data_IF_582742048377
#
_entry.id   IF_582742048377
#
_cell.length_a   1.000
_cell.length_b   1.000
_cell.length_c   1.000
_cell.angle_alpha   90.00
_cell.angle_beta   90.00
_cell.angle_gamma   90.00
#
_symmetry.space_group_name_H-M   'P 1'
#
loop_
_entity.id
_entity.type
_entity.pdbx_description
1 polymer ?
#
# COMPACT_ATOMS: atom_id res chain seq x y z
N UNK A 1 -4.21 29.95 -16.50
CA UNK A 1 -3.24 30.67 -17.04
C UNK A 1 -2.07 31.51 -15.75
N UNK A 2 -0.65 31.71 -16.15
CA UNK A 2 -0.17 32.63 -15.60
C UNK A 2 0.74 32.83 -14.12
N UNK A 3 1.59 32.11 -13.90
CA UNK A 3 2.91 33.03 -13.40
C UNK A 3 3.04 32.78 -12.60
N UNK A 4 4.17 32.44 -11.38
CA UNK A 4 5.68 33.04 -11.86
C UNK A 4 5.99 34.26 -11.16
N UNK A 5 7.05 34.09 -10.01
CA UNK A 5 6.96 35.18 -8.92
C UNK A 5 7.33 35.12 -7.73
N UNK A 6 8.03 35.33 -6.62
CA UNK A 6 8.89 35.82 -6.89
C UNK A 6 9.90 35.36 -5.58
N UNK A 7 11.14 35.50 -5.42
CA UNK A 7 11.99 35.98 -4.51
C UNK A 7 12.98 35.46 -2.83
N UNK A 8 14.08 35.20 -2.94
CA UNK A 8 14.96 35.32 -1.56
C UNK A 8 16.33 35.56 -2.49
N UNK A 9 16.13 36.70 -1.93
CA UNK A 9 17.59 37.67 -2.00
C UNK A 9 18.16 37.01 -0.50
N UNK A 10 19.69 36.91 -0.27
CA UNK A 10 20.08 37.60 0.99
C UNK A 10 21.28 37.22 0.62
N UNK A 11 22.28 38.91 0.17
CA UNK A 11 23.90 38.93 -0.13
C UNK A 11 24.43 38.46 1.09
N UNK A 12 25.43 37.86 0.62
CA UNK A 12 26.49 37.98 2.24
C UNK A 12 27.41 38.24 1.11
N UNK A 13 28.51 39.23 1.33
CA UNK A 13 29.37 39.10 0.91
C UNK A 13 30.82 39.91 1.77
N UNK A 14 32.15 39.71 1.45
CA UNK A 14 33.25 39.90 2.41
C UNK A 14 34.19 39.03 1.49
N UNK A 15 35.20 39.62 0.33
CA UNK A 15 36.09 40.35 0.00
C UNK A 15 36.82 39.79 0.71
N UNK A 16 38.33 39.47 0.61
CA UNK A 16 39.53 39.09 -0.43
C UNK A 16 40.67 39.23 0.14
N UNK A 17 41.51 38.65 -0.09
CA UNK A 17 43.06 39.06 0.08
C UNK A 17 43.95 37.68 -1.08
N UNK A 18 44.26 38.47 -2.10
CA UNK A 18 45.08 37.50 -2.94
C UNK A 18 46.71 37.88 -2.36
N UNK A 19 47.74 37.12 -2.58
CA UNK A 19 48.95 37.23 -2.72
C UNK A 19 49.32 35.45 -3.51
N UNK A 20 49.88 36.45 -4.35
CA UNK A 20 51.12 35.29 -5.56
C UNK A 20 52.23 34.52 -4.61
N UNK A 21 52.14 33.42 -4.81
CA UNK A 21 53.22 32.74 -4.27
C UNK A 21 53.58 31.37 -4.86
N UNK A 22 54.58 31.47 -6.39
CA UNK A 22 54.83 30.11 -6.72
C UNK A 22 56.18 29.46 -5.93
N UNK A 23 55.97 28.20 -5.37
CA UNK A 23 56.87 27.28 -4.53
C UNK A 23 56.64 25.64 -5.10
N UNK A 24 57.92 25.79 -5.36
CA UNK A 24 58.32 24.29 -6.63
C UNK A 24 58.20 23.51 -5.42
N UNK A 25 57.09 22.63 -5.32
CA UNK A 25 57.10 21.78 -4.04
C UNK A 25 57.79 20.29 -4.96
N UNK A 26 58.59 20.16 -4.39
CA UNK A 26 59.70 18.62 -4.68
C UNK A 26 58.72 17.75 -4.40
N UNK A 27 58.22 16.56 -4.89
CA UNK A 27 57.23 15.75 -4.72
C UNK A 27 58.14 14.56 -3.95
N UNK A 28 58.22 14.69 -2.74
CA UNK A 28 58.78 13.57 -1.50
C UNK A 28 57.58 12.35 -1.82
N UNK A 29 57.87 11.36 -1.66
CA UNK A 29 56.76 10.05 -2.14
C UNK A 29 56.15 10.08 -0.61
N UNK A 30 54.98 10.51 -0.60
CA UNK A 30 54.06 10.31 0.44
C UNK A 30 53.74 8.51 0.12
N UNK A 31 54.14 7.58 1.36
CA UNK A 31 53.36 6.85 1.41
C UNK A 31 51.84 6.44 1.70
N UNK A 32 51.24 5.60 0.76
CA UNK A 32 50.02 4.99 1.03
C UNK A 32 49.79 4.63 2.72
N UNK A 33 49.52 5.80 3.37
CA UNK A 33 48.96 5.48 5.16
C UNK A 33 47.71 4.96 4.67
N UNK A 34 47.02 3.75 4.35
CA UNK A 34 46.07 3.39 4.77
C UNK A 34 45.02 3.91 5.82
N UNK A 35 44.56 4.81 5.70
CA UNK A 35 43.56 5.03 6.59
C UNK A 35 42.49 3.92 6.88
N UNK A 36 42.82 2.59 7.18
CA UNK A 36 41.67 1.47 7.44
C UNK A 36 40.27 2.33 8.25
N UNK A 37 39.53 2.71 7.63
CA UNK A 37 38.30 3.20 7.99
C UNK A 37 37.58 1.64 8.86
N UNK A 38 37.70 1.56 10.13
CA UNK A 38 37.19 0.77 11.00
C UNK A 38 35.65 1.23 10.86
N UNK A 39 34.85 0.89 9.66
CA UNK A 39 33.48 0.68 9.98
C UNK A 39 32.98 0.35 11.28
N UNK A 40 32.68 1.01 12.21
CA UNK A 40 31.95 0.70 13.31
C UNK A 40 30.65 -0.35 13.34
N UNK A 41 30.92 -1.76 13.50
CA UNK A 41 29.96 -2.88 13.32
C UNK A 41 28.65 -2.38 13.95
N UNK A 42 28.20 -2.36 13.20
CA UNK A 42 26.45 -1.86 12.96
C UNK A 42 25.96 -2.69 14.15
N UNK A 43 25.97 -2.50 15.06
CA UNK A 43 25.66 -3.57 16.73
C UNK A 43 23.95 -3.97 15.92
N UNK A 44 23.31 -4.94 16.33
CA UNK A 44 22.20 -5.15 15.62
C UNK A 44 21.03 -4.48 16.68
N UNK A 45 20.07 -4.10 16.09
CA UNK A 45 19.38 -3.30 16.48
C UNK A 45 18.13 -3.96 17.92
N UNK A 46 18.20 -3.79 19.48
CA UNK A 46 17.59 -4.38 20.24
C UNK A 46 16.13 -4.89 19.65
N UNK A 47 15.55 -3.50 19.13
CA UNK A 47 13.92 -3.87 18.53
C UNK A 47 13.93 -3.76 17.14
N UNK A 48 13.46 -4.60 16.34
CA UNK A 48 13.27 -4.41 14.96
C UNK A 48 11.62 -4.26 14.82
N UNK A 49 11.55 -3.19 14.00
CA UNK A 49 9.91 -2.50 13.56
C UNK A 49 9.86 -3.08 12.17
N UNK A 50 8.85 -4.29 12.32
CA UNK A 50 8.66 -4.85 10.99
C UNK A 50 7.84 -4.20 9.74
N UNK A 51 7.84 -4.64 8.79
CA UNK A 51 7.18 -3.78 7.39
C UNK A 51 5.50 -4.15 7.72
N UNK A 52 5.18 -2.77 7.77
CA UNK A 52 3.49 -3.33 7.71
C UNK A 52 3.20 -3.70 5.98
N UNK A 53 2.26 -4.60 6.27
CA UNK A 53 2.20 -5.30 4.77
C UNK A 53 0.71 -3.86 4.43
N UNK A 54 0.60 -4.21 3.13
CA UNK A 54 -0.39 -3.18 2.17
C UNK A 54 -1.57 -4.04 2.43
N UNK A 55 -3.05 -3.39 2.74
CA UNK A 55 -4.16 -3.94 3.21
C UNK A 55 -5.43 -3.41 1.55
N UNK A 56 -6.00 -4.42 1.66
CA UNK A 56 -7.21 -4.05 0.92
C UNK A 56 -8.84 -4.20 1.34
N UNK A 57 -9.57 -3.37 1.03
CA UNK A 57 -10.72 -2.93 1.53
C UNK A 57 -11.53 -3.26 0.77
N UNK A 58 -13.25 -3.68 0.18
CA UNK A 58 -14.48 -4.02 -0.10
C UNK A 58 -14.86 -2.81 -0.10
N UNK A 59 -15.21 -1.64 -0.86
CA UNK A 59 -16.18 -0.42 -0.30
C UNK A 59 -15.86 0.51 -0.04
N UNK A 60 -16.65 0.83 1.30
CA UNK A 60 -16.33 1.87 2.40
C UNK A 60 -15.84 1.29 3.64
N UNK A 61 -15.19 -0.26 3.47
CA UNK A 61 -15.02 -0.87 4.73
C UNK A 61 -13.61 -0.35 5.43
N UNK A 62 -13.29 -0.23 6.24
CA UNK A 62 -12.05 0.32 6.72
C UNK A 62 -10.83 -0.73 7.30
N UNK A 63 -9.47 -0.63 7.23
CA UNK A 63 -8.55 -1.22 7.63
C UNK A 63 -8.13 -1.10 8.68
N UNK A 64 -8.47 -2.18 9.65
CA UNK A 64 -7.26 -2.10 11.18
C UNK A 64 -6.21 -2.13 10.86
N UNK A 65 -5.43 -1.23 11.30
CA UNK A 65 -3.57 -1.14 11.29
C UNK A 65 -2.86 -0.70 12.68
N UNK A 66 -2.27 -2.26 12.73
CA UNK A 66 -1.63 -2.56 14.18
C UNK A 66 0.14 -2.31 13.76
N UNK A 67 0.80 -1.46 15.33
CA UNK A 67 2.60 -1.88 14.98
C UNK A 67 2.67 -3.29 14.85
N UNK A 68 3.65 -3.66 13.84
CA UNK A 68 4.48 -5.00 14.11
C UNK A 68 6.09 -4.54 14.31
N UNK A 69 6.24 -5.27 15.76
CA UNK A 69 8.04 -5.25 16.45
C UNK A 69 8.21 -6.54 16.72
N UNK A 70 9.24 -6.78 16.72
CA UNK A 70 9.93 -7.94 17.46
C UNK A 70 11.10 -7.09 18.66
N UNK A 71 11.06 -7.89 19.66
CA UNK A 71 11.75 -7.46 20.54
C UNK A 71 12.75 -8.43 20.30
N UNK A 72 14.64 -8.25 20.90
CA UNK A 72 15.92 -9.52 20.97
C UNK A 72 15.59 -9.92 22.69
N UNK A 73 16.18 -10.98 22.87
CA UNK A 73 15.62 -11.17 24.37
C UNK A 73 16.29 -10.86 24.89
N UNK A 74 16.28 -10.43 26.71
CA UNK A 74 16.54 -9.26 27.21
C UNK A 74 16.08 -8.15 27.22
N UNK A 75 14.75 -7.74 26.22
CA UNK A 75 14.42 -6.12 26.12
C UNK A 75 12.93 -6.39 26.47
N UNK A 76 12.54 -5.25 26.63
CA UNK A 76 11.78 -5.19 27.77
C UNK A 76 10.65 -3.63 26.85
N UNK A 77 9.92 -4.32 25.99
CA UNK A 77 8.92 -3.06 25.47
C UNK A 77 8.07 -2.78 26.29
N UNK A 78 8.07 -1.39 26.65
CA UNK A 78 7.06 -0.81 27.68
C UNK A 78 6.06 0.12 26.26
N UNK A 79 6.34 0.66 25.48
CA UNK A 79 4.84 0.92 24.96
C UNK A 79 5.47 1.36 23.15
N UNK A 80 4.27 1.16 22.63
CA UNK A 80 4.27 0.60 21.00
C UNK A 80 2.64 1.98 20.37
N UNK A 81 3.21 2.39 19.90
CA UNK A 81 2.08 3.64 18.66
C UNK A 81 2.40 4.00 17.80
N UNK A 82 1.26 4.63 17.21
CA UNK A 82 1.46 4.60 15.72
C UNK A 82 0.97 6.29 15.36
N UNK A 83 1.87 6.80 14.47
CA UNK A 83 1.54 8.10 14.08
C UNK A 83 0.84 7.83 12.37
N UNK A 84 -0.11 8.46 12.22
CA UNK A 84 -0.46 8.12 11.01
C UNK A 84 -0.95 9.63 9.78
N UNK A 85 -0.29 9.61 8.79
CA UNK A 85 -0.45 10.61 8.28
C UNK A 85 -1.13 10.37 6.73
N UNK A 86 -1.75 11.51 6.36
CA UNK A 86 -2.19 11.32 4.56
C UNK A 86 -2.01 12.96 4.25
N UNK A 87 -1.00 12.62 3.44
CA UNK A 87 0.02 13.99 2.75
C UNK A 87 -0.13 15.18 3.83
N UNK A 88 -0.44 16.06 3.85
CA UNK A 88 -0.22 17.18 5.22
C UNK A 88 -0.87 16.98 6.79
N UNK A 89 -2.44 15.92 6.47
CA UNK A 89 -2.61 16.27 7.64
C UNK A 89 -2.35 14.96 8.50
N UNK A 90 -2.40 14.82 9.69
CA UNK A 90 -2.29 14.08 10.44
C UNK A 90 -3.78 12.93 11.04
N UNK A 91 -3.80 11.98 10.36
CA UNK A 91 -5.16 11.55 10.82
C UNK A 91 -5.10 10.78 12.53
N UNK A 92 -4.11 10.31 12.67
CA UNK A 92 -4.12 9.57 14.07
C UNK A 92 -2.95 10.31 14.55
N UNK A 93 -2.78 10.26 16.09
CA UNK A 93 -1.15 10.62 16.99
C UNK A 93 -1.26 9.55 17.93
N UNK A 94 -0.04 8.92 18.06
CA UNK A 94 -0.07 8.21 19.70
C UNK A 94 -1.11 7.02 19.66
N UNK A 95 -1.44 6.12 18.72
CA UNK A 95 -2.23 5.56 18.81
C UNK A 95 -2.04 3.82 18.61
N UNK A 96 -2.38 3.10 19.66
CA UNK A 96 -2.05 1.81 19.21
C UNK A 96 -2.83 0.65 18.65
N UNK A 97 -3.16 1.37 17.86
CA UNK A 97 -4.33 0.69 16.80
C UNK A 97 -5.16 1.81 15.67
N UNK A 98 -5.04 1.91 15.29
CA UNK A 98 -6.29 2.87 13.81
C UNK A 98 -6.83 2.14 12.82
N UNK A 99 -7.85 2.27 12.35
CA UNK A 99 -9.05 2.22 11.45
C UNK A 99 -8.74 3.36 10.64
N UNK A 100 -8.25 2.63 9.28
CA UNK A 100 -8.28 3.14 7.73
C UNK A 100 -8.66 3.02 6.45
N UNK A 101 -9.61 4.39 5.67
CA UNK A 101 -10.07 3.66 4.81
C UNK A 101 -8.98 3.32 3.29
N UNK A 102 -9.05 2.95 2.00
CA UNK A 102 -8.26 3.11 1.25
C UNK A 102 -8.04 4.65 0.87
N UNK A 103 -6.57 4.56 0.88
CA UNK A 103 -5.26 5.50 0.23
C UNK A 103 -3.99 5.22 0.40
N UNK A 104 -3.06 5.98 0.47
CA UNK A 104 -1.77 6.08 0.71
C UNK A 104 -1.31 6.84 2.20
N UNK A 105 -0.66 6.02 2.70
CA UNK A 105 -0.40 6.79 4.23
C UNK A 105 1.06 6.85 4.83
N UNK A 106 1.46 7.62 5.25
CA UNK A 106 2.27 7.40 6.09
C UNK A 106 2.41 7.11 7.59
N UNK A 107 2.96 5.93 7.77
CA UNK A 107 2.67 5.29 9.23
C UNK A 107 3.83 5.38 9.86
N UNK A 108 3.75 5.83 11.11
CA UNK A 108 5.14 6.11 11.42
C UNK A 108 4.91 5.24 12.84
N UNK A 109 5.66 4.12 13.53
CA UNK A 109 5.84 3.46 14.63
C UNK A 109 7.04 3.99 15.29
N UNK A 110 6.11 4.16 16.74
CA UNK A 110 7.36 4.77 17.46
C UNK A 110 7.16 3.60 18.91
N UNK A 111 8.42 2.82 19.09
CA UNK A 111 8.32 1.71 20.26
C UNK A 111 9.89 2.30 21.57
N UNK A 112 8.56 2.05 22.73
CA UNK A 112 9.66 2.57 23.59
C UNK A 112 9.74 1.04 24.51
N UNK A 113 11.43 1.13 24.88
CA UNK A 113 11.61 0.06 25.48
C UNK A 113 13.24 0.18 26.36
N UNK A 114 13.31 -1.11 26.92
CA UNK A 114 14.26 -1.06 28.22
C UNK A 114 15.31 -2.16 28.05
N UNK A 115 16.33 -2.12 28.09
CA UNK A 115 17.62 -2.74 27.87
C UNK A 115 18.15 -2.74 29.48
N UNK A 116 17.84 -3.68 30.50
CA UNK A 116 18.16 -3.32 31.59
C UNK A 116 17.26 -1.91 32.60
N UNK A 117 18.53 -1.16 33.05
CA UNK A 117 17.37 -0.16 33.74
C UNK A 117 17.57 1.11 32.83
N UNK A 118 18.14 0.59 31.75
CA UNK A 118 18.20 2.08 30.39
C UNK A 118 16.78 1.94 29.53
N UNK A 119 16.48 3.16 29.42
CA UNK A 119 15.30 3.05 28.80
C UNK A 119 15.74 4.25 26.98
N UNK A 120 15.06 3.02 26.22
CA UNK A 120 15.21 3.27 24.70
C UNK A 120 14.10 3.42 23.63
N UNK A 121 14.56 4.53 22.85
CA UNK A 121 13.43 4.75 21.79
C UNK A 121 13.65 4.35 20.54
N UNK A 122 13.00 3.58 19.38
CA UNK A 122 13.14 3.43 18.19
C UNK A 122 11.81 3.78 17.22
N UNK A 123 11.99 4.48 16.04
CA UNK A 123 11.18 4.51 15.32
C UNK A 123 11.68 4.62 13.83
N UNK A 124 10.39 4.08 13.37
CA UNK A 124 10.78 3.74 11.72
C UNK A 124 9.69 4.62 11.18
N UNK A 125 9.60 4.91 10.08
CA UNK A 125 8.31 5.63 9.10
C UNK A 125 8.10 4.58 7.90
N UNK A 126 7.00 4.28 7.40
CA UNK A 126 6.77 3.74 6.36
C UNK A 126 5.37 3.97 5.44
N UNK A 127 5.76 4.18 4.25
CA UNK A 127 4.41 4.39 3.33
C UNK A 127 3.76 2.86 3.66
N UNK A 128 1.98 3.08 3.51
CA UNK A 128 1.30 2.29 3.40
C UNK A 128 0.12 2.62 2.60
N UNK A 129 -0.39 1.44 1.10
CA UNK A 129 -1.14 1.52 0.67
C UNK A 129 -2.45 0.73 1.39
N UNK A 130 -3.33 1.05 1.78
CA UNK A 130 -4.83 0.69 1.67
C UNK A 130 -5.80 0.46 0.17
N UNK A 131 -5.18 -0.64 -0.48
CA UNK A 131 -6.57 -0.23 -2.20
C UNK A 131 -7.92 -0.59 -1.72
N UNK A 132 -8.82 -0.12 -2.42
CA UNK A 132 -10.13 -0.45 -2.65
C UNK A 132 -10.53 -1.40 -3.21
N UNK A 133 -10.77 -2.59 -3.51
CA UNK A 133 -10.81 -3.49 -3.82
C UNK A 133 -12.62 -3.05 -4.76
N UNK A 134 -12.19 -2.71 -5.95
CA UNK A 134 -13.95 -2.57 -6.63
C UNK A 134 -14.36 -3.92 -6.71
N UNK A 135 -16.03 -3.87 -6.64
CA UNK A 135 -16.71 -5.08 -6.48
C UNK A 135 -16.07 -5.53 -8.05
N UNK A 136 -15.46 -6.87 -8.71
CA UNK A 136 -15.72 -6.88 -9.72
C UNK A 136 -16.86 -7.20 -10.54
N UNK A 137 -17.49 -7.13 -11.40
CA UNK A 137 -18.62 -7.08 -12.43
C UNK A 137 -18.94 -7.92 -12.19
N UNK A 138 -20.23 -8.62 -11.81
CA UNK A 138 -20.25 -10.27 -11.39
C UNK A 138 -21.27 -10.29 -12.91
N UNK A 139 -21.69 -9.78 -13.35
CA UNK A 139 -22.65 -9.65 -14.71
C UNK A 139 -22.46 -8.24 -15.77
N UNK A 140 -22.36 -8.57 -16.78
CA UNK A 140 -22.49 -7.93 -18.34
C UNK A 140 -23.81 -8.46 -19.07
N UNK A 141 -23.43 -7.01 -19.68
CA UNK A 141 -24.90 -7.06 -20.95
C UNK A 141 -24.68 -7.70 -21.98
N UNK A 142 -25.25 -8.55 -22.09
CA UNK A 142 -24.96 -9.96 -23.89
C UNK A 142 -24.81 -8.66 -24.92
N UNK A 143 -24.57 -9.19 -25.76
CA UNK A 143 -24.23 -9.33 -27.48
C UNK A 143 -25.29 -9.24 -27.91
N UNK A 144 -26.51 -9.13 -28.19
CA UNK A 144 -27.41 -9.75 -28.88
C UNK A 144 -27.60 -11.31 -28.17
N UNK A 145 -27.76 -12.80 -28.77
CA UNK A 145 -27.99 -13.81 -28.55
C UNK A 145 -26.59 -14.37 -27.84
N UNK A 146 -25.20 -13.53 -27.41
CA UNK A 146 -23.99 -13.71 -27.00
C UNK A 146 -23.58 -13.42 -25.84
N UNK A 147 -22.64 -13.89 -25.13
CA UNK A 147 -22.14 -13.56 -23.54
C UNK A 147 -20.72 -13.07 -23.94
N UNK A 148 -20.41 -12.20 -23.67
CA UNK A 148 -18.53 -12.27 -23.44
C UNK A 148 -18.08 -13.20 -23.03
N UNK A 149 -16.79 -14.16 -23.49
CA UNK A 149 -16.13 -14.91 -22.48
C UNK A 149 -16.10 -14.78 -21.32
N UNK A 150 -15.84 -13.62 -20.88
CA UNK A 150 -15.60 -13.75 -19.46
C UNK A 150 -16.91 -13.98 -18.74
N UNK A 151 -18.10 -13.73 -18.83
CA UNK A 151 -19.48 -14.07 -18.83
C UNK A 151 -20.09 -15.14 -19.33
N UNK A 152 -19.78 -16.57 -19.23
CA UNK A 152 -20.79 -17.84 -20.09
C UNK A 152 -21.67 -18.08 -19.45
N UNK A 153 -22.20 -17.10 -18.29
CA UNK A 153 -23.66 -17.86 -17.64
C UNK A 153 -24.51 -16.82 -18.48
N UNK A 154 -25.41 -17.35 -19.13
CA UNK A 154 -26.85 -16.59 -19.61
C UNK A 154 -28.02 -16.87 -18.78
N UNK A 155 -28.30 -15.67 -18.01
CA UNK A 155 -29.39 -15.04 -17.55
C UNK A 155 -30.13 -14.54 -18.50
N UNK A 156 -31.62 -15.33 -18.68
CA UNK A 156 -33.14 -14.45 -19.14
C UNK A 156 -34.02 -14.89 -18.47
N UNK A 157 -35.29 -14.50 -18.53
CA UNK A 157 -36.81 -14.63 -18.07
C UNK A 157 -36.79 -15.60 -19.21
N UNK A 158 -37.67 -16.88 -18.46
CA UNK A 158 -38.03 -18.06 -19.61
C UNK A 158 -38.71 -19.20 -18.91
N UNK A 159 -39.75 -19.18 -19.76
CA UNK A 159 -41.23 -20.48 -19.75
C UNK A 159 -42.00 -19.40 -19.33
N UNK A 160 -42.98 -20.40 -18.95
CA UNK A 160 -44.48 -20.12 -19.36
C UNK A 160 -45.02 -18.88 -17.79
N UNK A 161 -44.28 -18.66 -16.83
CA UNK A 161 -44.30 -17.88 -15.62
C UNK A 161 -43.26 -16.49 -15.66
N UNK A 162 -42.16 -16.94 -16.70
CA UNK A 162 -41.19 -15.81 -16.83
C UNK A 162 -40.55 -15.58 -15.82
N UNK A 163 -39.82 -17.04 -15.48
CA UNK A 163 -39.24 -17.18 -14.08
C UNK A 163 -37.45 -16.70 -14.60
N UNK A 164 -36.82 -16.22 -13.66
CA UNK A 164 -35.66 -16.19 -13.77
C UNK A 164 -34.56 -17.13 -14.19
N UNK A 165 -33.90 -17.75 -15.33
CA UNK A 165 -33.14 -18.58 -14.83
C UNK A 165 -31.71 -18.62 -16.06
N UNK A 166 -30.84 -19.03 -15.20
CA UNK A 166 -29.51 -18.94 -15.81
C UNK A 166 -29.31 -20.60 -16.87
N UNK A 167 -28.51 -20.27 -17.86
CA UNK A 167 -27.60 -21.66 -18.19
C UNK A 167 -26.53 -21.59 -18.62
N UNK A 168 -26.35 -22.70 -18.73
CA UNK A 168 -24.61 -22.93 -18.73
C UNK A 168 -24.25 -23.27 -20.23
N UNK A 169 -22.86 -23.24 -20.32
CA UNK A 169 -22.37 -23.47 -21.50
C UNK A 169 -22.29 -24.70 -20.97
N UNK A 170 -22.55 -25.99 -22.15
CA UNK A 170 -23.05 -27.05 -22.30
C UNK A 170 -24.73 -27.60 -21.96
N UNK A 171 -25.44 -26.88 -21.45
CA UNK A 171 -26.99 -27.12 -21.39
C UNK A 171 -27.10 -27.08 -22.90
N UNK A 172 -28.36 -27.69 -22.84
CA UNK A 172 -29.44 -27.87 -24.23
C UNK A 172 -30.07 -26.79 -24.16
N UNK A 173 -30.04 -25.90 -24.02
CA UNK A 173 -30.66 -24.56 -23.90
C UNK A 173 -29.88 -23.41 -24.33
N UNK A 174 -28.18 -23.78 -23.81
CA UNK A 174 -27.72 -22.73 -23.88
C UNK A 174 -27.48 -21.84 -25.62
N UNK A 175 -27.36 -22.84 -26.62
CA UNK A 175 -27.22 -21.84 -27.92
C UNK A 175 -28.61 -21.22 -28.40
N UNK A 176 -29.65 -21.52 -27.75
CA UNK A 176 -31.25 -21.28 -28.42
C UNK A 176 -31.59 -19.94 -27.51
N UNK A 177 -31.10 -19.83 -25.76
CA UNK A 177 -31.01 -18.93 -25.28
C UNK A 177 -30.63 -17.62 -25.93
N UNK A 178 -31.01 -16.31 -25.61
CA UNK A 178 -31.16 -15.14 -25.92
C UNK A 178 -31.14 -14.56 -24.41
N UNK A 179 -29.90 -14.24 -23.99
CA UNK A 179 -29.38 -13.59 -22.76
C UNK A 179 -29.88 -12.00 -22.40
N UNK A 180 -30.61 -12.07 -21.10
CA UNK A 180 -30.84 -10.63 -20.84
C UNK A 180 -29.37 -10.07 -20.23
N UNK A 181 -29.16 -11.28 -19.11
CA UNK A 181 -28.14 -10.90 -18.36
C UNK A 181 -26.64 -11.82 -18.56
N UNK A 182 -25.79 -12.08 -18.65
CA UNK A 182 -24.34 -12.33 -18.86
C UNK A 182 -24.14 -12.29 -17.91
N UNK A 183 -23.41 -13.46 -16.79
CA UNK A 183 -23.26 -13.72 -15.51
C UNK A 183 -21.72 -14.69 -15.75
N UNK A 184 -20.40 -13.77 -14.65
CA UNK A 184 -19.15 -14.50 -14.93
C UNK A 184 -19.55 -15.69 -14.34
N UNK A 185 -20.27 -16.50 -13.15
CA UNK A 185 -20.43 -17.89 -12.40
C UNK A 185 -22.02 -17.92 -12.20
N UNK A 186 -22.05 -19.14 -11.72
CA UNK A 186 -23.54 -19.93 -11.52
C UNK A 186 -23.68 -19.34 -10.21
N UNK A 187 -22.85 -19.24 -9.21
CA UNK A 187 -23.06 -18.12 -7.95
C UNK A 187 -23.41 -16.79 -8.16
N UNK A 188 -22.88 -16.30 -8.85
CA UNK A 188 -23.20 -14.51 -9.22
C UNK A 188 -24.78 -14.82 -9.96
N UNK A 189 -25.08 -15.65 -10.60
CA UNK A 189 -26.45 -15.74 -10.89
C UNK A 189 -27.18 -15.88 -10.02
N UNK A 190 -26.93 -16.86 -9.54
CA UNK A 190 -28.01 -17.18 -7.79
C UNK A 190 -27.87 -15.90 -7.03
N UNK A 191 -26.81 -15.04 -6.66
CA UNK A 191 -27.02 -14.20 -6.33
C UNK A 191 -27.35 -13.15 -6.61
N UNK A 192 -27.93 -13.30 -8.09
CA UNK A 192 -28.94 -11.90 -8.94
C UNK A 192 -30.51 -12.61 -8.76
N UNK A 193 -31.09 -14.04 -7.98
CA UNK A 193 -31.56 -14.30 -7.78
C UNK A 193 -32.34 -15.05 -9.12
N UNK A 194 -31.67 -15.74 -10.04
CA UNK A 194 -31.60 -16.59 -10.98
C UNK A 194 -32.17 -18.48 -10.27
N UNK A 195 -32.49 -18.85 -10.88
CA UNK A 195 -32.43 -20.48 -10.55
C UNK A 195 -31.81 -21.37 -11.74
N UNK A 196 -31.28 -22.32 -11.53
CA UNK A 196 -30.70 -23.42 -12.78
C UNK A 196 -31.70 -23.67 -13.24
N UNK A 197 -31.30 -23.59 -15.45
CA UNK A 197 -32.37 -24.40 -15.59
C UNK A 197 -32.22 -25.52 -15.28
N UNK A 198 -33.32 -26.59 -15.73
CA UNK A 198 -33.31 -27.78 -15.36
C UNK A 198 -32.95 -28.88 -16.05
N UNK A 199 -32.63 -28.52 -17.81
CA UNK A 199 -31.64 -29.15 -18.64
C UNK A 199 -30.53 -28.59 -19.04
#
# INVERSE_FOLDING_TARGET
>A
MKTFTRTFAALAAAASIALSGAVVATAAPVTPTQAVSIVAAKKAPAVTINKIANKSVKGSAKATIRPSVKAAKGVKVTSKVLTVKQGKKTLAKNKTSVKLKAGKYKVTTKVNYKIGKKKHTASKAQTLVIKKVSPKKTWAAPKGKNCPESFPVKGNKTGSNKEWKYHVKGGQYYKRTVPEQCFKSTDDARKAGYRASKR
#
